data_IF_258661903579
#
_entry.id   IF_258661903579
#
_cell.length_a   1.000
_cell.length_b   1.000
_cell.length_c   1.000
_cell.angle_alpha   90.00
_cell.angle_beta   90.00
_cell.angle_gamma   90.00
#
_symmetry.space_group_name_H-M   'P 1'
#
loop_
_entity.id
_entity.type
_entity.pdbx_description
1 polymer ?
#
# COMPACT_ATOMS: atom_id res chain seq x y z
N UNK A 1 72.29 72.91 31.24
CA UNK A 1 70.81 73.04 30.49
C UNK A 1 70.70 71.66 29.41
N UNK A 2 70.20 70.52 29.50
CA UNK A 2 70.24 69.42 28.90
C UNK A 2 69.31 68.59 29.52
N UNK A 3 68.11 68.14 28.50
CA UNK A 3 67.20 67.11 28.93
C UNK A 3 66.88 65.99 28.71
N UNK A 4 67.33 65.22 29.79
CA UNK A 4 67.40 63.65 29.66
C UNK A 4 66.54 62.98 28.61
N UNK A 5 66.21 62.54 27.56
CA UNK A 5 65.52 61.65 27.28
C UNK A 5 65.19 60.53 27.74
N UNK A 6 64.24 59.65 28.68
CA UNK A 6 64.45 59.01 29.06
C UNK A 6 63.31 57.59 28.00
N UNK A 7 64.22 56.17 27.18
CA UNK A 7 63.52 55.49 26.77
C UNK A 7 62.56 54.74 27.10
N UNK A 8 61.46 54.45 27.27
CA UNK A 8 60.48 53.56 27.72
C UNK A 8 60.10 52.43 26.74
N UNK A 9 60.73 51.71 26.99
CA UNK A 9 60.35 50.20 26.04
C UNK A 9 59.48 49.59 26.49
N UNK A 10 58.16 49.54 26.23
CA UNK A 10 56.76 48.76 26.17
C UNK A 10 56.83 47.90 25.46
N UNK A 11 57.10 46.19 26.43
CA UNK A 11 57.01 44.97 26.22
C UNK A 11 55.61 44.65 25.43
N UNK A 12 55.68 44.56 24.36
CA UNK A 12 53.69 43.92 24.14
C UNK A 12 54.21 42.34 24.17
N UNK A 13 53.72 41.81 25.08
CA UNK A 13 52.73 40.36 25.63
C UNK A 13 51.75 40.23 24.92
N UNK A 14 51.75 39.57 23.54
CA UNK A 14 50.92 39.17 22.46
C UNK A 14 50.38 38.19 23.39
N UNK A 15 48.70 38.41 24.01
CA UNK A 15 48.18 37.25 24.54
C UNK A 15 47.26 36.36 22.97
N UNK A 16 48.05 35.92 22.92
CA UNK A 16 47.05 34.53 21.47
C UNK A 16 45.88 34.06 22.64
N UNK A 17 44.81 34.72 22.33
CA UNK A 17 43.95 34.32 22.51
C UNK A 17 43.41 32.67 21.89
N UNK A 18 43.27 31.92 22.33
CA UNK A 18 43.05 30.46 21.24
C UNK A 18 41.25 30.74 21.78
N UNK A 19 40.61 30.99 20.33
CA UNK A 19 39.08 30.52 20.19
C UNK A 19 39.19 29.56 20.08
N UNK A 20 38.76 29.01 21.37
CA UNK A 20 38.03 27.54 21.31
C UNK A 20 36.06 27.50 20.54
N UNK A 21 36.45 27.25 19.48
CA UNK A 21 35.32 27.12 18.93
C UNK A 21 34.46 25.93 19.49
N UNK A 22 33.61 26.63 20.68
CA UNK A 22 32.23 25.61 21.21
C UNK A 22 31.25 25.29 20.08
N UNK A 23 31.73 23.78 19.66
CA UNK A 23 30.59 23.34 19.14
C UNK A 23 28.83 23.06 19.88
N UNK A 24 28.31 23.75 19.71
CA UNK A 24 26.73 23.35 19.80
C UNK A 24 26.90 21.95 19.57
N UNK A 25 27.26 21.19 20.43
CA UNK A 25 26.84 19.85 20.45
C UNK A 25 25.71 19.99 21.19
N UNK A 26 24.37 19.54 21.15
CA UNK A 26 23.14 19.34 22.18
C UNK A 26 23.87 17.84 22.95
N UNK A 27 24.53 17.58 24.35
CA UNK A 27 24.47 16.34 24.80
C UNK A 27 23.35 16.14 24.96
N UNK A 28 23.11 14.49 24.01
CA UNK A 28 21.49 13.80 24.44
C UNK A 28 21.06 14.19 26.37
N UNK A 29 20.23 14.73 26.72
CA UNK A 29 19.83 14.46 28.28
C UNK A 29 19.30 12.83 27.96
N UNK A 30 20.08 12.58 28.72
CA UNK A 30 19.51 10.70 29.14
C UNK A 30 18.33 11.01 30.15
N UNK A 31 17.32 11.75 29.57
CA UNK A 31 16.19 11.58 30.59
C UNK A 31 15.37 10.87 30.19
N UNK A 32 14.77 9.38 31.03
CA UNK A 32 13.86 9.27 31.66
C UNK A 32 13.29 7.36 31.28
N UNK A 33 13.59 6.87 32.21
CA UNK A 33 12.92 5.56 32.42
C UNK A 33 11.69 5.32 31.46
N UNK A 34 12.01 5.14 30.11
CA UNK A 34 11.04 4.22 29.44
C UNK A 34 9.75 3.42 30.40
N UNK A 35 8.88 4.13 31.00
CA UNK A 35 7.39 3.24 31.09
C UNK A 35 7.69 2.91 29.71
N UNK A 36 7.36 1.48 29.68
CA UNK A 36 6.97 0.58 28.88
C UNK A 36 5.63 0.38 29.57
N UNK A 37 4.53 1.46 28.59
CA UNK A 37 3.36 1.67 28.38
C UNK A 37 3.29 0.55 27.15
N UNK A 38 2.35 -0.44 27.19
CA UNK A 38 2.24 -1.22 26.28
C UNK A 38 1.54 -0.29 25.41
N UNK A 39 2.40 -0.30 24.27
CA UNK A 39 1.56 1.03 22.79
C UNK A 39 1.02 -0.01 22.11
N UNK A 40 -0.39 -0.27 22.08
CA UNK A 40 -1.17 -1.02 20.83
C UNK A 40 -0.99 -0.49 19.44
N UNK A 41 -1.02 -0.95 18.70
CA UNK A 41 -1.13 -0.20 17.25
C UNK A 41 -2.93 -0.45 16.88
N UNK A 42 -3.56 0.42 16.53
CA UNK A 42 -4.69 0.02 15.80
C UNK A 42 -5.32 0.60 14.49
N UNK A 43 -5.44 0.50 13.73
CA UNK A 43 -5.98 0.15 11.96
C UNK A 43 -7.75 -0.21 11.50
N UNK A 44 -7.67 1.39 10.67
CA UNK A 44 -9.02 1.47 9.97
C UNK A 44 -8.13 1.12 8.76
N UNK A 45 -8.67 0.19 7.32
CA UNK A 45 -8.02 -0.11 6.11
C UNK A 45 -9.33 0.10 5.15
N UNK A 46 -9.13 0.98 4.38
CA UNK A 46 -10.73 0.93 3.49
C UNK A 46 -10.15 0.54 2.31
N UNK A 47 -10.45 -0.03 1.30
CA UNK A 47 -10.40 -0.25 -0.43
C UNK A 47 -11.68 -0.42 -1.23
N UNK A 48 -12.01 0.45 -1.99
CA UNK A 48 -12.76 0.54 -2.63
C UNK A 48 -12.59 0.75 -4.21
N UNK A 49 -12.77 -0.39 -4.89
CA UNK A 49 -12.93 -0.46 -6.39
C UNK A 49 -13.51 -0.38 -7.68
N UNK A 50 -14.82 -1.38 -6.34
CA UNK A 50 -16.47 -1.54 -7.07
C UNK A 50 -17.34 0.02 -6.37
N UNK A 51 -17.92 0.55 -7.43
CA UNK A 51 -18.65 1.50 -6.21
C UNK A 51 -20.30 1.58 -6.78
N UNK A 52 -21.52 1.74 -5.97
CA UNK A 52 -22.56 1.19 -6.17
C UNK A 52 -23.19 1.81 -7.31
N UNK A 53 -22.30 3.46 -7.07
CA UNK A 53 -23.08 4.49 -8.52
C UNK A 53 -22.37 3.97 -9.91
N UNK A 54 -22.91 3.71 -11.02
CA UNK A 54 -22.46 3.31 -12.04
C UNK A 54 -21.74 4.13 -12.86
N UNK A 55 -22.15 5.29 -12.53
CA UNK A 55 -21.65 7.15 -12.93
C UNK A 55 -20.03 7.17 -12.15
N UNK A 56 -19.94 6.54 -11.06
CA UNK A 56 -18.49 6.12 -10.51
C UNK A 56 -17.78 5.41 -11.36
N UNK A 57 -16.60 6.01 -12.01
CA UNK A 57 -15.66 4.66 -12.77
C UNK A 57 -15.10 3.88 -11.74
N UNK A 58 -15.49 2.50 -12.00
CA UNK A 58 -14.91 1.10 -10.87
C UNK A 58 -13.27 1.24 -11.23
N UNK A 59 -12.38 0.99 -9.99
CA UNK A 59 -11.35 0.94 -10.17
C UNK A 59 -11.06 -0.58 -9.84
N UNK A 60 -9.41 -0.78 -10.70
CA UNK A 60 -8.92 -2.19 -10.93
C UNK A 60 -8.75 -3.07 -9.59
N UNK A 61 -8.06 -1.93 -8.37
CA UNK A 61 -7.12 -2.65 -7.62
C UNK A 61 -7.10 -2.25 -6.19
N UNK A 62 -8.10 -0.96 -6.56
CA UNK A 62 -8.00 0.08 -5.23
C UNK A 62 -8.32 -1.27 -4.07
N UNK A 63 -9.19 -2.38 -3.86
CA UNK A 63 -10.10 -3.02 -2.82
C UNK A 63 -8.27 -4.23 -2.58
N UNK A 64 -8.13 -4.46 -3.55
CA UNK A 64 -6.84 -5.66 -3.71
C UNK A 64 -5.56 -4.74 -2.51
N UNK A 65 -5.44 -3.49 -2.60
CA UNK A 65 -4.23 -2.38 -2.37
C UNK A 65 -4.24 -2.58 -0.73
N UNK A 66 -5.67 -2.02 -0.76
CA UNK A 66 -6.30 -2.13 0.76
C UNK A 66 -6.03 -3.54 1.55
N UNK A 67 -6.75 -4.95 1.06
CA UNK A 67 -6.36 -6.43 1.64
C UNK A 67 -4.64 -6.67 2.21
N UNK A 68 -4.06 -6.43 0.97
CA UNK A 68 -2.78 -6.60 1.05
C UNK A 68 -1.79 -5.94 2.45
N UNK A 69 -2.31 -4.58 2.59
CA UNK A 69 -1.92 -3.71 3.32
C UNK A 69 -2.45 -4.17 4.93
N UNK A 70 -3.99 -4.56 4.97
CA UNK A 70 -4.09 -5.71 6.40
C UNK A 70 -3.77 -6.99 6.55
N UNK A 71 -3.80 -7.68 5.13
CA UNK A 71 -2.52 -8.44 5.50
C UNK A 71 -0.92 -8.15 5.84
N UNK A 72 -0.38 -7.11 5.89
CA UNK A 72 0.66 -6.85 6.16
C UNK A 72 0.84 -6.70 7.77
N UNK A 73 -0.19 -5.59 8.16
CA UNK A 73 -0.53 -5.23 10.03
C UNK A 73 -0.59 -6.61 10.53
N UNK A 74 -1.56 -7.96 9.76
CA UNK A 74 -1.78 -9.21 10.35
C UNK A 74 -0.60 -9.98 10.80
N UNK A 75 0.40 -9.56 9.69
CA UNK A 75 2.03 -10.27 9.87
C UNK A 75 3.11 -10.09 11.01
N UNK A 76 3.69 -10.43 10.98
CA UNK A 76 5.09 -10.27 12.32
C UNK A 76 5.65 -9.29 11.76
N UNK A 77 5.48 -8.98 11.01
CA UNK A 77 6.64 -7.59 10.22
C UNK A 77 5.66 -6.32 10.49
N UNK A 78 4.38 -6.33 10.64
CA UNK A 78 3.40 -5.53 10.86
C UNK A 78 2.32 -5.51 12.03
N UNK A 79 3.34 -6.06 12.88
CA UNK A 79 2.68 -6.07 14.07
C UNK A 79 1.68 -7.25 14.77
N UNK A 80 1.14 -8.00 13.59
CA UNK A 80 0.06 -9.30 14.09
C UNK A 80 -0.82 -8.62 14.54
N UNK A 81 -1.41 -7.54 14.09
CA UNK A 81 -2.55 -7.22 14.38
C UNK A 81 -3.90 -7.86 14.43
N UNK A 82 -5.11 -8.36 15.56
CA UNK A 82 -5.83 -8.87 15.35
C UNK A 82 -7.50 -8.19 15.11
N UNK A 83 -8.40 -8.73 15.15
CA UNK A 83 -9.31 -8.28 14.71
C UNK A 83 -10.19 -6.97 15.98
N UNK A 84 -9.37 -7.64 17.16
CA UNK A 84 -10.08 -6.24 18.13
C UNK A 84 -8.65 -4.99 17.67
N UNK A 85 -7.94 -5.06 16.97
CA UNK A 85 -6.90 -4.36 16.49
C UNK A 85 -7.47 -3.62 15.15
N UNK A 86 -7.77 -3.98 14.25
CA UNK A 86 -7.88 -4.12 12.78
C UNK A 86 -9.53 -4.41 12.44
N UNK A 87 -9.67 -2.91 11.89
CA UNK A 87 -11.14 -2.72 10.95
C UNK A 87 -10.85 -2.32 9.55
N UNK A 88 -11.16 -3.76 8.70
CA UNK A 88 -11.26 -3.71 7.18
C UNK A 88 -12.54 -3.70 6.44
N UNK A 89 -12.25 -2.70 5.66
CA UNK A 89 -13.60 -1.74 4.81
C UNK A 89 -13.36 -2.29 3.15
N UNK A 90 -14.05 -3.41 2.49
CA UNK A 90 -13.65 -3.26 1.47
C UNK A 90 -15.24 -3.01 0.46
N UNK A 91 -14.98 -2.81 -0.73
CA UNK A 91 -16.19 -2.17 -1.56
C UNK A 91 -17.26 -1.94 -0.31
N UNK A 92 -18.57 -2.67 -1.00
CA UNK A 92 -20.31 -2.86 -0.32
C UNK A 92 -19.82 -2.55 1.50
N UNK A 93 -18.83 -2.54 1.93
CA UNK A 93 -18.68 -2.27 3.63
C UNK A 93 -18.12 -1.40 4.01
N UNK A 94 -17.39 -0.58 2.51
CA UNK A 94 -16.97 0.63 2.93
C UNK A 94 -18.03 2.08 2.42
N UNK A 95 -19.18 1.76 3.32
CA UNK A 95 -19.98 2.86 3.13
C UNK A 95 -19.71 4.05 3.94
N UNK A 96 -20.46 5.15 4.05
CA UNK A 96 -19.49 6.30 4.53
C UNK A 96 -19.87 5.89 6.38
N UNK A 97 -20.85 5.07 6.27
CA UNK A 97 -22.11 5.41 7.80
C UNK A 97 -20.65 3.77 8.50
N UNK A 98 -20.01 2.94 7.55
CA UNK A 98 -19.33 2.31 8.20
C UNK A 98 -17.62 3.14 8.02
N UNK A 99 -17.46 3.55 7.24
CA UNK A 99 -16.34 4.35 7.39
C UNK A 99 -16.40 5.46 8.84
N UNK A 100 -17.17 6.08 9.26
CA UNK A 100 -17.40 6.46 10.60
C UNK A 100 -17.13 5.95 11.46
N UNK A 101 -18.05 4.95 11.64
CA UNK A 101 -18.29 4.40 12.64
C UNK A 101 -16.82 3.30 13.19
N UNK A 102 -15.92 2.84 11.95
CA UNK A 102 -14.50 2.82 12.02
C UNK A 102 -13.60 4.16 12.55
N UNK A 103 -13.95 5.22 11.93
CA UNK A 103 -12.81 6.37 12.97
C UNK A 103 -13.33 6.53 14.51
N UNK A 104 -14.46 6.47 14.53
CA UNK A 104 -15.46 6.48 15.89
C UNK A 104 -14.45 5.71 16.97
N UNK A 105 -14.47 4.58 16.57
CA UNK A 105 -13.86 3.25 16.89
C UNK A 105 -12.72 3.83 17.57
N UNK A 106 -11.90 4.08 16.59
CA UNK A 106 -10.08 4.54 16.67
C UNK A 106 -10.22 5.73 18.03
N UNK A 107 -10.95 6.12 18.00
CA UNK A 107 -11.27 7.50 19.12
C UNK A 107 -11.59 6.67 20.49
N UNK A 108 -11.92 5.87 20.79
CA UNK A 108 -12.59 5.19 21.57
C UNK A 108 -11.24 4.23 21.89
N UNK A 109 -10.95 3.23 21.46
CA UNK A 109 -10.04 2.63 21.70
C UNK A 109 -8.48 3.01 22.01
N UNK A 110 -7.65 4.03 21.23
CA UNK A 110 -7.05 4.66 21.14
C UNK A 110 -6.35 5.44 22.98
N UNK A 111 -5.15 5.17 22.91
CA UNK A 111 -4.83 6.12 24.24
C UNK A 111 -3.45 6.70 24.11
N UNK A 112 -3.01 7.51 25.14
CA UNK A 112 -1.84 7.82 24.74
C UNK A 112 -0.41 7.34 24.89
N UNK A 113 -0.08 7.39 23.84
CA UNK A 113 1.27 6.18 23.43
C UNK A 113 0.93 5.42 22.02
N UNK A 114 -0.06 4.83 21.67
CA UNK A 114 -0.71 4.05 20.94
C UNK A 114 -0.55 4.61 19.87
N UNK A 115 -0.61 3.77 18.93
CA UNK A 115 -0.58 4.13 17.53
C UNK A 115 -2.14 3.92 16.49
N UNK A 116 -2.58 4.82 15.64
CA UNK A 116 -3.65 5.09 15.04
C UNK A 116 -2.84 5.09 13.53
N UNK A 117 -3.38 3.86 12.63
CA UNK A 117 -3.36 3.91 11.04
C UNK A 117 -4.40 3.94 10.42
N UNK A 118 -4.40 4.58 9.64
CA UNK A 118 -5.65 4.99 8.38
C UNK A 118 -5.58 4.64 7.28
N UNK A 119 -5.76 3.97 6.70
CA UNK A 119 -5.51 3.62 5.56
C UNK A 119 -6.86 3.67 4.25
N UNK A 120 -6.53 3.96 3.13
CA UNK A 120 -7.76 4.42 2.37
C UNK A 120 -6.69 4.61 0.97
N UNK A 121 -7.23 3.65 0.10
CA UNK A 121 -7.17 3.34 -1.37
C UNK A 121 -8.70 3.20 -1.87
N UNK A 122 -9.01 4.70 -3.19
CA UNK A 122 -10.20 4.83 -3.53
C UNK A 122 -10.03 5.84 -4.08
N UNK A 123 -11.00 6.64 -4.45
CA UNK A 123 -11.25 7.62 -5.27
C UNK A 123 -11.36 9.19 -4.40
N UNK A 124 -10.52 9.67 -4.66
CA UNK A 124 -11.34 11.50 -4.01
C UNK A 124 -11.81 12.24 -5.24
N UNK A 125 -12.35 13.51 -4.87
CA UNK A 125 -13.02 14.63 -5.80
C UNK A 125 -13.39 15.70 -4.34
N UNK A 126 -13.45 16.48 -4.97
CA UNK A 126 -14.26 18.08 -4.81
C UNK A 126 -15.72 18.46 -4.89
N UNK A 127 -16.82 18.86 -3.63
CA UNK A 127 -17.70 19.58 -3.94
C UNK A 127 -17.71 20.88 -4.81
N UNK A 128 -17.36 20.76 -6.25
CA UNK A 128 -16.93 22.10 -6.85
C UNK A 128 -18.40 23.56 -6.77
N UNK A 129 -19.67 23.03 -6.63
CA UNK A 129 -20.57 24.34 -6.33
C UNK A 129 -20.16 25.18 -5.26
N UNK A 130 -19.61 24.51 -3.98
CA UNK A 130 -19.50 25.17 -2.68
C UNK A 130 -18.43 26.10 -3.13
N UNK A 131 -18.24 27.52 -2.52
CA UNK A 131 -17.24 28.34 -2.46
C UNK A 131 -16.21 27.63 -1.25
N UNK A 132 -16.22 26.63 -0.66
CA UNK A 132 -14.82 26.07 -0.27
C UNK A 132 -14.63 25.21 -0.40
N UNK A 133 -15.24 24.55 -1.44
CA UNK A 133 -14.65 23.03 -2.62
C UNK A 133 -13.68 22.14 -1.76
N UNK A 134 -14.23 21.40 -0.29
CA UNK A 134 -13.98 20.82 0.42
C UNK A 134 -13.63 19.29 -0.26
N UNK A 135 -12.86 18.72 -0.08
CA UNK A 135 -12.64 17.41 -0.44
C UNK A 135 -12.77 16.29 0.20
N UNK A 136 -13.67 15.29 -0.65
CA UNK A 136 -14.16 14.22 -0.28
C UNK A 136 -13.41 13.10 -0.51
N UNK A 137 -13.39 12.29 -0.01
CA UNK A 137 -12.78 10.85 -0.20
C UNK A 137 -14.22 9.76 -0.58
N UNK A 138 -14.36 9.38 -1.33
CA UNK A 138 -15.49 8.61 -2.26
C UNK A 138 -15.94 6.98 -1.52
N UNK A 139 -16.84 7.10 -0.58
CA UNK A 139 -17.47 5.76 -0.37
C UNK A 139 -18.28 5.01 -1.39
N UNK A 140 -18.29 3.51 -0.95
CA UNK A 140 -18.88 3.05 -1.90
C UNK A 140 -20.46 3.23 -2.22
N UNK A 141 -21.36 3.66 -1.20
CA UNK A 141 -22.88 4.60 -1.02
C UNK A 141 -22.42 6.13 -1.57
N UNK A 142 -21.27 6.34 -2.13
CA UNK A 142 -21.27 7.85 -2.83
C UNK A 142 -22.35 7.75 -4.11
N UNK A 143 -22.71 9.53 -3.97
CA UNK A 143 -23.26 10.01 -5.02
C UNK A 143 -22.36 10.54 -6.48
N UNK A 144 -22.20 10.28 -8.12
CA UNK A 144 -21.27 11.03 -8.63
C UNK A 144 -21.45 12.51 -8.45
N UNK A 145 -22.03 12.89 -8.13
CA UNK A 145 -22.15 14.61 -7.91
C UNK A 145 -22.87 14.94 -6.46
N UNK A 146 -22.45 16.18 -5.83
CA UNK A 146 -23.22 16.51 -4.64
C UNK A 146 -22.65 15.96 -3.04
N UNK A 147 -21.72 15.68 -3.14
CA UNK A 147 -20.88 15.16 -1.90
C UNK A 147 -21.21 15.20 -0.54
N UNK A 148 -21.94 16.83 -0.31
CA UNK A 148 -22.67 17.47 1.07
C UNK A 148 -23.67 16.51 0.70
N UNK A 149 -24.33 15.57 0.11
CA UNK A 149 -25.69 15.06 0.25
C UNK A 149 -25.53 13.80 1.36
N UNK A 150 -24.55 13.06 1.49
CA UNK A 150 -23.80 12.26 2.20
C UNK A 150 -23.30 11.00 1.29
N UNK A 151 -23.17 9.88 1.71
CA UNK A 151 -22.14 8.68 0.63
C UNK A 151 -20.43 9.43 0.16
N UNK A 152 -20.08 10.32 1.17
CA UNK A 152 -18.84 10.54 0.94
C UNK A 152 -18.13 11.04 1.69
N UNK A 153 -16.68 10.69 2.55
CA UNK A 153 -16.25 11.57 3.91
C UNK A 153 -15.48 12.91 3.54
N UNK A 154 -15.99 13.65 4.02
CA UNK A 154 -15.11 14.88 3.58
C UNK A 154 -14.19 15.08 4.68
N UNK A 155 -12.97 15.64 3.72
CA UNK A 155 -11.52 15.78 4.47
C UNK A 155 -11.68 17.00 5.71
N UNK A 156 -12.37 17.57 6.14
CA UNK A 156 -12.53 18.43 6.99
C UNK A 156 -12.78 17.55 8.45
N UNK A 157 -14.04 16.82 8.13
CA UNK A 157 -14.56 15.94 8.81
C UNK A 157 -13.18 14.15 9.05
N UNK A 158 -12.17 14.20 8.38
CA UNK A 158 -10.87 13.20 8.45
C UNK A 158 -10.36 14.11 9.59
N UNK A 159 -9.74 15.24 9.41
CA UNK A 159 -8.66 15.97 10.04
C UNK A 159 -9.44 16.16 11.18
N UNK A 160 -10.25 16.58 11.65
CA UNK A 160 -10.79 16.43 13.10
C UNK A 160 -10.87 14.82 13.55
N UNK A 161 -10.66 13.95 13.15
CA UNK A 161 -10.75 12.26 13.89
C UNK A 161 -9.35 13.12 14.09
N UNK A 162 -8.37 12.76 12.87
CA UNK A 162 -7.01 12.82 13.27
C UNK A 162 -6.35 13.83 14.48
N UNK A 163 -6.70 15.08 14.21
CA UNK A 163 -6.22 15.86 15.22
C UNK A 163 -6.94 15.69 16.92
N UNK A 164 -8.47 15.18 16.90
CA UNK A 164 -8.29 14.60 17.87
C UNK A 164 -7.68 13.49 18.70
N UNK A 165 -7.39 12.59 17.88
CA UNK A 165 -6.31 11.31 17.97
C UNK A 165 -5.21 11.85 18.40
N UNK A 166 -4.53 13.00 17.56
CA UNK A 166 -3.21 13.55 18.05
C UNK A 166 -2.67 13.96 19.27
N UNK A 167 -4.01 15.04 19.59
CA UNK A 167 -4.05 16.07 20.29
C UNK A 167 -4.64 15.77 21.72
N UNK A 168 -5.36 15.07 21.41
CA UNK A 168 -6.37 14.58 22.69
C UNK A 168 -6.13 13.48 23.44
N UNK A 169 -6.09 12.01 22.29
CA UNK A 169 -5.68 10.77 23.13
C UNK A 169 -4.24 10.76 23.11
N UNK A 170 -3.50 11.48 22.30
CA UNK A 170 -2.30 11.68 21.91
C UNK A 170 -1.29 10.15 21.70
N UNK A 171 -2.34 9.72 20.79
CA UNK A 171 -1.97 8.89 19.75
C UNK A 171 -1.14 9.06 18.96
N UNK A 172 -0.22 8.64 18.52
CA UNK A 172 0.58 8.80 17.32
C UNK A 172 -0.52 8.26 15.70
N UNK A 173 -0.39 8.76 15.09
CA UNK A 173 -1.28 8.86 14.15
C UNK A 173 -0.46 8.70 12.59
N UNK A 174 -0.64 7.86 11.66
CA UNK A 174 -0.58 7.58 10.44
C UNK A 174 -1.04 7.62 9.95
N UNK A 175 -1.58 8.49 8.44
CA UNK A 175 -2.21 8.63 7.41
C UNK A 175 -1.48 7.84 6.21
N UNK A 176 -2.17 6.82 5.40
CA UNK A 176 -1.90 6.52 4.13
C UNK A 176 -3.18 6.38 3.19
N UNK A 177 -2.88 7.27 2.22
CA UNK A 177 -4.22 7.47 1.19
C UNK A 177 -3.49 7.28 -0.10
N UNK A 178 -4.28 6.57 -0.89
CA UNK A 178 -4.03 6.21 -2.26
C UNK A 178 -5.28 6.63 -2.87
N UNK A 179 -5.53 7.67 -3.50
CA UNK A 179 -6.83 8.49 -3.97
C UNK A 179 -6.63 9.75 -4.55
N UNK A 180 -6.02 9.74 -5.45
CA UNK A 180 -5.72 10.68 -6.81
C UNK A 180 -6.27 10.49 -7.98
N UNK A 181 -7.62 9.30 -8.03
CA UNK A 181 -7.92 8.95 -9.61
C UNK A 181 -8.93 10.03 -9.73
N UNK A 182 -9.82 10.67 -9.10
CA UNK A 182 -11.04 11.53 -9.68
C UNK A 182 -11.14 12.45 -10.56
N UNK A 183 -10.12 13.20 -11.17
CA UNK A 183 -9.71 14.49 -12.09
C UNK A 183 -11.13 13.66 -13.29
N UNK A 184 -11.46 12.69 -13.69
CA UNK A 184 -12.49 12.11 -14.64
C UNK A 184 -13.83 12.66 -14.50
N UNK A 185 -14.12 12.02 -13.04
CA UNK A 185 -15.67 11.95 -12.35
C UNK A 185 -16.40 13.11 -12.68
N UNK A 186 -15.78 14.32 -12.56
CA UNK A 186 -17.00 15.94 -12.67
C UNK A 186 -17.16 16.51 -13.54
N UNK A 187 -16.86 15.44 -15.23
CA UNK A 187 -16.62 16.65 -16.73
C UNK A 187 -15.30 17.18 -16.63
N UNK A 188 -14.59 17.45 -15.55
CA UNK A 188 -13.72 18.55 -15.96
C UNK A 188 -12.36 18.03 -15.87
N UNK A 189 -10.97 18.26 -16.80
CA UNK A 189 -10.13 17.60 -16.95
C UNK A 189 -9.04 17.78 -15.62
N UNK A 190 -8.96 18.70 -14.74
CA UNK A 190 -7.91 18.48 -14.15
C UNK A 190 -8.41 19.19 -12.56
N UNK A 191 -9.53 19.33 -11.93
CA UNK A 191 -9.75 19.91 -10.64
C UNK A 191 -9.81 19.64 -9.57
N UNK A 192 -10.43 17.98 -9.63
CA UNK A 192 -10.86 17.55 -8.43
C UNK A 192 -9.97 16.92 -7.75
N UNK A 193 -8.92 16.23 -8.32
CA UNK A 193 -7.95 15.34 -7.68
C UNK A 193 -6.79 16.19 -7.47
N UNK A 194 -6.61 17.51 -7.75
CA UNK A 194 -5.75 18.74 -7.32
C UNK A 194 -6.27 19.46 -5.87
N UNK A 195 -7.66 19.68 -5.65
CA UNK A 195 -8.08 19.78 -4.58
C UNK A 195 -7.78 18.65 -3.44
N UNK A 196 -8.58 17.75 -3.81
CA UNK A 196 -8.58 16.40 -2.72
C UNK A 196 -7.23 16.64 -2.36
N UNK A 197 -5.93 16.42 -3.13
CA UNK A 197 -4.79 16.16 -2.61
C UNK A 197 -4.36 17.31 -2.31
N UNK A 198 -4.70 18.26 -2.23
CA UNK A 198 -3.67 19.63 -1.74
C UNK A 198 -4.65 20.01 -0.31
N UNK A 199 -5.23 19.24 -0.06
CA UNK A 199 -5.98 19.43 0.99
C UNK A 199 -5.52 18.08 2.28
N UNK A 200 -5.40 17.22 1.12
CA UNK A 200 -5.25 15.87 2.35
C UNK A 200 -3.12 16.28 2.38
N UNK A 201 -3.00 17.31 1.99
CA UNK A 201 -1.50 17.51 2.02
C UNK A 201 -0.82 18.81 3.10
N UNK A 202 -2.07 19.06 3.79
CA UNK A 202 -2.55 20.05 5.35
C UNK A 202 -1.89 19.43 6.17
N UNK A 203 -0.67 19.44 6.97
CA UNK A 203 -0.81 18.82 8.41
C UNK A 203 -1.25 19.89 9.37
N UNK A 204 -2.19 18.98 10.42
CA UNK A 204 -2.70 20.04 11.65
C UNK A 204 -2.40 19.82 12.90
N UNK A 205 -1.52 18.81 13.05
CA UNK A 205 -1.25 18.26 14.17
C UNK A 205 0.23 17.41 13.93
N UNK A 206 0.86 16.27 14.90
CA UNK A 206 2.03 15.62 14.75
C UNK A 206 1.46 14.66 13.97
N UNK A 207 0.70 14.77 12.76
CA UNK A 207 0.53 13.65 12.22
C UNK A 207 1.52 13.33 11.00
N UNK A 208 1.62 12.18 11.02
CA UNK A 208 2.66 11.38 9.79
C UNK A 208 1.57 11.04 8.53
N UNK A 209 1.68 11.42 7.19
CA UNK A 209 0.87 11.26 6.32
C UNK A 209 1.70 10.87 4.89
N UNK A 210 1.17 10.20 4.11
CA UNK A 210 2.23 9.09 2.95
C UNK A 210 1.09 9.48 2.19
N UNK A 211 1.33 10.14 1.04
CA UNK A 211 0.12 9.77 -0.40
C UNK A 211 0.69 9.81 -1.27
N UNK A 212 0.07 9.12 -2.21
CA UNK A 212 0.32 8.35 -3.57
C UNK A 212 0.97 9.53 -4.06
N UNK A 213 0.44 10.70 -4.35
CA UNK A 213 1.01 11.48 -5.64
C UNK A 213 0.81 13.22 -5.14
N UNK A 214 1.31 13.81 -5.59
CA UNK A 214 1.39 15.53 -5.93
C UNK A 214 -0.04 16.09 -6.51
N UNK A 215 -0.34 17.39 -5.74
CA UNK A 215 -2.00 17.26 -5.96
C UNK A 215 -2.36 17.72 -7.39
N UNK A 216 -1.39 17.55 -8.38
CA UNK A 216 -1.94 17.63 -9.89
C UNK A 216 -1.71 16.65 -10.53
N UNK A 217 -1.10 15.15 -9.90
CA UNK A 217 -0.63 14.26 -10.37
C UNK A 217 -1.63 13.04 -10.32
N UNK A 218 -1.16 11.87 -11.06
CA UNK A 218 -2.38 10.59 -11.03
C UNK A 218 -2.19 9.82 -10.00
N UNK A 219 -2.31 8.66 -9.32
CA UNK A 219 -2.51 7.63 -8.93
C UNK A 219 -2.49 6.39 -9.68
N UNK A 220 -1.72 5.76 -10.14
CA UNK A 220 -1.38 4.98 -11.33
C UNK A 220 -1.47 3.12 -10.50
N UNK A 221 -2.63 2.22 -11.08
CA UNK A 221 -2.43 1.27 -11.21
C UNK A 221 -2.27 0.40 -12.24
N UNK A 222 -2.17 -1.08 -11.78
CA UNK A 222 -1.22 -1.85 -13.01
C UNK A 222 -0.82 -3.31 -13.09
N UNK A 223 -1.26 -4.08 -13.83
CA UNK A 223 -1.06 -5.86 -13.48
C UNK A 223 0.81 -6.12 -13.19
N UNK A 224 1.56 -5.28 -13.26
CA UNK A 224 3.21 -5.11 -13.47
C UNK A 224 3.35 -5.26 -11.67
N UNK A 225 2.18 -4.55 -11.17
CA UNK A 225 2.69 -4.56 -9.68
C UNK A 225 2.24 -5.75 -8.77
N UNK A 226 2.58 -6.75 -8.37
CA UNK A 226 2.13 -7.64 -8.00
C UNK A 226 0.87 -8.63 -8.31
N UNK A 227 0.75 -8.55 -9.51
CA UNK A 227 -0.61 -8.99 -10.46
C UNK A 227 -1.66 -8.53 -10.47
N UNK A 228 -1.87 -7.49 -10.16
CA UNK A 228 -2.48 -5.99 -10.02
C UNK A 228 -2.17 -5.33 -8.98
N UNK A 229 -2.34 -3.98 -8.59
CA UNK A 229 -1.91 -3.02 -7.43
C UNK A 229 -1.89 -1.19 -7.84
N UNK A 230 -2.28 -0.70 -7.29
CA UNK A 230 -1.58 0.48 -7.09
C UNK A 230 0.21 0.34 -7.51
N UNK A 231 0.84 1.59 -7.67
CA UNK A 231 2.34 1.59 -8.21
C UNK A 231 2.68 2.13 -6.91
N UNK A 232 1.63 2.83 -5.91
CA UNK A 232 2.41 3.56 -4.87
C UNK A 232 1.79 2.54 -3.75
N UNK A 233 0.84 1.58 -3.58
CA UNK A 233 0.64 0.80 -2.91
C UNK A 233 1.92 -0.29 -2.66
N UNK A 234 1.56 -0.92 -3.78
CA UNK A 234 2.77 -1.84 -4.03
C UNK A 234 4.16 -1.90 -3.06
N UNK A 235 4.69 -0.49 -3.21
CA UNK A 235 6.11 -0.20 -3.11
C UNK A 235 5.92 0.05 -1.67
N UNK A 236 4.64 0.73 -1.37
CA UNK A 236 4.79 0.89 0.11
C UNK A 236 5.08 0.05 1.16
N UNK A 237 3.90 -1.69 0.50
CA UNK A 237 4.16 -2.66 1.29
C UNK A 237 5.72 -2.84 0.90
N UNK A 238 6.36 -3.42 0.10
CA UNK A 238 7.34 -3.90 0.06
C UNK A 238 8.39 -2.84 0.50
N UNK A 239 8.34 -1.58 0.99
CA UNK A 239 9.02 -0.73 1.79
C UNK A 239 9.12 -0.82 3.39
N UNK A 240 7.59 -1.11 3.83
CA UNK A 240 7.60 -1.67 5.18
C UNK A 240 7.73 -3.55 5.10
N UNK A 241 7.87 -3.97 4.62
CA UNK A 241 9.10 -4.94 4.48
C UNK A 241 10.59 -4.88 4.83
N UNK A 242 10.97 -3.70 4.85
CA UNK A 242 12.07 -3.65 5.11
C UNK A 242 13.02 -3.54 3.85
N UNK A 243 12.63 -3.29 2.41
CA UNK A 243 13.36 -3.00 1.38
C UNK A 243 13.80 -1.16 1.45
N UNK A 244 13.02 -0.38 2.32
CA UNK A 244 12.93 0.88 2.42
C UNK A 244 14.71 0.91 3.69
N UNK A 245 14.57 0.09 4.12
CA UNK A 245 15.59 0.29 5.39
C UNK A 245 17.63 0.40 4.30
N UNK A 246 17.49 2.04 4.05
CA UNK A 246 18.60 2.24 3.03
C UNK A 246 19.85 2.06 4.10
N UNK A 247 20.22 2.33 5.38
CA UNK A 247 21.05 2.45 7.00
C UNK A 247 21.17 0.99 7.41
N UNK A 248 20.38 -0.05 6.77
CA UNK A 248 20.53 -1.38 7.77
C UNK A 248 20.50 -0.91 9.17
N UNK A 249 19.77 -0.16 9.58
CA UNK A 249 19.32 -0.55 11.10
C UNK A 249 18.44 -1.14 11.49
N UNK A 250 17.82 -1.86 10.79
CA UNK A 250 16.86 -2.35 10.66
C UNK A 250 15.01 -1.80 11.28
N UNK A 251 15.07 -0.83 11.12
CA UNK A 251 13.90 0.36 10.79
C UNK A 251 13.66 0.90 9.59
N UNK A 252 12.33 1.33 9.47
CA UNK A 252 11.76 1.84 8.58
C UNK A 252 11.30 3.32 8.57
N UNK A 253 12.46 4.37 8.76
CA UNK A 253 11.92 5.57 8.89
C UNK A 253 11.12 6.53 7.88
N UNK A 254 10.11 7.63 8.11
CA UNK A 254 9.37 8.14 7.39
C UNK A 254 10.62 8.78 6.12
N UNK A 255 11.49 9.23 6.60
CA UNK A 255 12.31 9.81 5.48
C UNK A 255 13.00 8.44 4.38
N UNK A 256 13.25 7.72 4.58
CA UNK A 256 13.59 6.13 3.90
C UNK A 256 12.63 5.67 2.93
N UNK A 257 11.28 6.17 4.08
CA UNK A 257 10.26 5.18 3.42
C UNK A 257 9.65 6.31 1.88
N UNK A 258 9.94 7.73 2.18
CA UNK A 258 9.85 8.50 1.28
C UNK A 258 10.70 8.43 0.03
N UNK A 259 12.08 8.13 0.31
CA UNK A 259 12.52 7.90 -0.79
C UNK A 259 12.56 6.86 -1.77
N UNK A 260 12.59 5.99 -0.81
CA UNK A 260 12.19 4.43 -1.65
C UNK A 260 10.79 4.68 -2.51
N UNK A 261 9.99 5.45 -1.97
CA UNK A 261 8.58 5.49 -2.62
C UNK A 261 8.78 6.67 -4.43
N UNK A 262 9.21 7.79 -3.83
CA UNK A 262 9.70 8.47 -4.84
C UNK A 262 10.81 7.62 -5.79
N UNK A 263 12.13 7.35 -5.40
CA UNK A 263 12.77 6.29 -6.47
C UNK A 263 11.57 5.28 -7.13
N UNK A 264 10.93 4.62 -6.74
CA UNK A 264 10.83 3.30 -6.82
C UNK A 264 9.03 3.85 -7.90
N UNK A 265 8.40 4.51 -7.54
CA UNK A 265 7.18 4.98 -7.97
C UNK A 265 7.05 5.95 -9.03
N UNK A 266 8.07 7.04 -8.93
CA UNK A 266 7.79 7.62 -10.17
C UNK A 266 8.73 7.11 -11.11
N UNK A 267 9.99 6.30 -11.08
CA UNK A 267 10.83 6.20 -12.37
C UNK A 267 9.41 4.64 -13.24
N UNK A 268 8.99 4.12 -12.53
CA UNK A 268 8.19 3.02 -12.94
C UNK A 268 6.75 3.26 -13.73
N UNK A 269 6.08 4.65 -13.01
CA UNK A 269 5.16 4.83 -14.02
C UNK A 269 5.43 6.01 -15.33
N UNK A 270 6.79 6.38 -15.23
CA UNK A 270 6.79 7.30 -17.08
C UNK A 270 6.59 6.16 -17.89
N UNK A 271 5.46 7.37 -19.24
CA UNK A 271 5.54 8.61 -18.91
C UNK A 271 4.59 9.54 -17.98
N UNK A 272 4.08 8.87 -17.19
CA UNK A 272 2.79 9.84 -16.58
C UNK A 272 3.52 10.18 -15.44
N UNK A 273 3.38 11.40 -14.64
CA UNK A 273 4.22 11.46 -13.63
C UNK A 273 3.12 11.62 -12.51
N UNK A 274 3.79 10.65 -11.08
CA UNK A 274 3.43 10.65 -9.93
C UNK A 274 4.86 10.47 -8.89
N UNK A 275 4.68 11.24 -7.97
CA UNK A 275 5.52 12.02 -6.86
C UNK A 275 4.93 11.70 -5.61
N UNK A 276 5.14 10.46 -4.96
CA UNK A 276 4.76 10.01 -3.82
C UNK A 276 4.95 11.29 -2.62
N UNK A 277 4.41 11.69 -1.94
CA UNK A 277 4.40 12.40 -0.83
C UNK A 277 4.39 12.26 0.66
N UNK A 278 5.41 12.77 1.79
CA UNK A 278 5.57 12.42 2.92
C UNK A 278 5.26 13.66 3.71
N UNK A 279 4.56 13.71 4.84
CA UNK A 279 4.37 14.93 5.71
C UNK A 279 4.56 14.17 7.29
N UNK A 280 5.30 14.90 7.67
CA UNK A 280 5.68 14.43 9.28
C UNK A 280 7.32 14.71 9.89
N UNK A 281 7.33 14.12 11.11
CA UNK A 281 8.64 14.02 11.64
C UNK A 281 9.27 13.26 10.51
N UNK A 282 10.21 13.48 9.96
CA UNK A 282 11.03 12.48 9.31
C UNK A 282 12.52 11.43 9.63
N UNK A 283 12.40 11.41 11.09
CA UNK A 283 12.73 10.35 11.64
C UNK A 283 11.68 9.31 12.30
N UNK A 284 10.40 9.27 11.91
CA UNK A 284 9.78 8.81 12.27
C UNK A 284 9.60 7.27 12.01
N UNK A 285 9.84 6.52 13.19
CA UNK A 285 9.37 4.98 13.02
C UNK A 285 8.26 4.39 11.99
N UNK A 286 8.22 3.78 11.09
CA UNK A 286 6.98 3.18 10.30
C UNK A 286 7.06 1.98 11.01
N UNK A 287 8.22 1.19 10.24
CA UNK A 287 8.40 0.14 10.34
C UNK A 287 9.69 -0.86 11.28
N UNK A 288 9.52 -1.77 11.88
CA UNK A 288 10.60 -2.82 12.45
C UNK A 288 10.88 -3.58 11.27
N UNK A 289 12.08 -4.47 10.83
CA UNK A 289 12.60 -4.85 9.49
C UNK A 289 12.72 -6.28 10.46
N UNK A 290 12.32 -7.49 9.71
CA UNK A 290 12.15 -8.61 10.50
C UNK A 290 13.30 -8.97 9.17
N UNK A 291 14.67 -9.13 9.68
CA UNK A 291 16.09 -9.29 8.76
C UNK A 291 15.93 -11.22 8.19
N UNK A 292 15.53 -12.02 8.55
CA UNK A 292 15.29 -13.31 8.25
C UNK A 292 13.72 -13.27 6.89
N UNK A 293 13.06 -12.83 7.67
CA UNK A 293 11.85 -12.95 6.13
C UNK A 293 12.22 -11.83 5.06
N UNK A 294 13.19 -10.82 5.19
CA UNK A 294 13.75 -9.59 4.09
C UNK A 294 14.69 -10.69 3.68
N UNK A 295 15.39 -11.16 3.87
CA UNK A 295 16.65 -12.09 2.97
C UNK A 295 15.69 -13.33 2.46
N UNK A 296 14.95 -13.65 3.04
CA UNK A 296 13.81 -14.95 2.23
C UNK A 296 13.19 -14.05 1.01
N UNK A 297 12.42 -12.98 1.37
CA UNK A 297 11.96 -12.24 0.18
C UNK A 297 12.79 -12.04 -0.66
N UNK A 298 14.42 -11.19 -0.37
CA UNK A 298 15.07 -11.08 -1.77
C UNK A 298 15.93 -12.14 -2.06
N UNK A 299 15.75 -13.13 -1.12
CA UNK A 299 16.53 -14.54 -2.43
C UNK A 299 15.70 -14.91 -3.25
N UNK A 300 13.77 -14.80 -2.81
CA UNK A 300 12.66 -15.73 -4.13
C UNK A 300 13.06 -14.45 -5.48
N UNK A 301 14.17 -14.06 -5.29
CA UNK A 301 14.06 -13.36 -6.95
C UNK A 301 13.52 -13.50 -8.28
N UNK A 302 12.95 -14.61 -8.44
CA UNK A 302 12.40 -15.21 -9.84
C UNK A 302 10.91 -14.34 -9.45
N UNK A 303 10.27 -14.35 -8.19
CA UNK A 303 8.71 -14.26 -8.39
C UNK A 303 8.45 -13.74 -6.92
N UNK A 304 9.26 -12.57 -6.89
CA UNK A 304 8.89 -11.15 -5.85
C UNK A 304 7.07 -10.98 -5.83
N UNK A 305 6.70 -11.35 -7.02
CA UNK A 305 5.27 -11.11 -7.03
C UNK A 305 4.23 -12.03 -6.47
N UNK A 306 5.01 -13.45 -6.39
CA UNK A 306 4.31 -14.55 -5.98
C UNK A 306 4.96 -14.30 -4.33
N UNK A 307 5.58 -14.13 -3.83
CA UNK A 307 6.18 -14.25 -2.36
C UNK A 307 5.26 -13.47 -1.45
N UNK A 308 5.09 -12.31 -2.02
CA UNK A 308 4.06 -10.93 -1.05
C UNK A 308 2.64 -11.37 -1.00
N UNK A 309 2.51 -12.29 -2.61
CA UNK A 309 1.23 -12.87 -1.96
C UNK A 309 0.92 -14.20 -1.45
N UNK A 310 1.92 -14.90 -1.16
CA UNK A 310 1.85 -16.16 -0.56
C UNK A 310 2.17 -15.81 0.78
N UNK A 311 2.74 -14.52 1.45
CA UNK A 311 3.43 -14.37 2.69
C UNK A 311 1.97 -13.65 3.42
N UNK A 312 1.37 -13.00 2.39
CA UNK A 312 0.07 -12.60 2.88
C UNK A 312 -0.65 -13.12 2.99
N UNK A 313 -1.05 -14.43 1.96
CA UNK A 313 -1.95 -15.50 2.28
C UNK A 313 -1.68 -16.25 3.07
N UNK A 314 -0.75 -16.75 3.84
CA UNK A 314 -0.38 -17.92 4.33
C UNK A 314 -0.82 -18.07 5.49
N UNK A 315 -1.39 -16.20 6.45
CA UNK A 315 -1.45 -16.85 7.71
C UNK A 315 -3.42 -16.67 7.86
N UNK A 316 -4.05 -15.96 6.71
CA UNK A 316 -5.16 -16.45 6.79
C UNK A 316 -5.59 -17.55 5.97
N UNK A 317 -4.73 -18.45 4.98
CA UNK A 317 -4.82 -19.78 5.13
C UNK A 317 -4.33 -20.43 5.79
N UNK A 318 -3.61 -20.47 6.58
CA UNK A 318 -2.96 -21.47 7.90
C UNK A 318 -4.46 -21.39 8.95
N UNK A 319 -4.99 -20.48 8.96
CA UNK A 319 -5.94 -20.14 9.94
C UNK A 319 -7.76 -20.86 9.38
N UNK A 320 -7.53 -20.61 8.15
CA UNK A 320 -8.52 -21.56 7.24
C UNK A 320 -8.74 -22.65 7.09
N UNK A 321 -7.27 -23.25 6.91
CA UNK A 321 -6.85 -24.11 6.65
C UNK A 321 -7.17 -25.14 7.93
N UNK A 322 -6.66 -24.75 8.74
CA UNK A 322 -6.73 -25.49 10.59
C UNK A 322 -8.27 -26.10 10.92
N UNK A 323 -8.82 -25.22 10.19
CA UNK A 323 -10.73 -26.15 10.77
C UNK A 323 -11.21 -27.08 9.91
N UNK A 324 -10.73 -26.84 8.19
CA UNK A 324 -11.38 -27.89 7.26
C UNK A 324 -11.44 -29.39 7.78
N UNK A 325 -12.13 -30.38 6.61
CA UNK A 325 -12.57 -31.66 6.69
C UNK A 325 -11.08 -32.12 5.87
N UNK A 326 -10.24 -32.92 6.07
CA UNK A 326 -9.27 -33.64 5.34
C UNK A 326 -9.46 -33.79 4.28
N UNK A 327 -10.47 -34.16 3.42
CA UNK A 327 -10.98 -33.80 1.93
C UNK A 327 -10.73 -32.95 1.09
N UNK A 328 -11.23 -31.96 1.92
CA UNK A 328 -11.00 -30.36 1.63
C UNK A 328 -9.59 -29.79 1.30
N UNK A 329 -8.81 -30.38 2.56
CA UNK A 329 -7.37 -29.68 2.36
C UNK A 329 -6.82 -30.54 1.47
N UNK A 330 -7.07 -31.90 1.09
CA UNK A 330 -6.27 -32.59 0.31
C UNK A 330 -6.93 -32.14 -1.26
N UNK A 331 -7.85 -31.70 -1.51
CA UNK A 331 -8.13 -31.03 -2.55
C UNK A 331 -7.64 -29.66 -2.75
N UNK A 332 -7.78 -28.95 -1.63
CA UNK A 332 -6.50 -27.83 -1.84
C UNK A 332 -5.42 -27.47 -2.11
N UNK A 333 -4.86 -28.44 -1.90
CA UNK A 333 -3.85 -28.88 -1.54
C UNK A 333 -3.28 -29.22 -3.46
N UNK A 334 -4.45 -30.28 -4.26
CA UNK A 334 -3.94 -30.41 -5.04
C UNK A 334 -4.33 -29.16 -6.08
N UNK A 335 -5.09 -28.26 -6.12
CA UNK A 335 -5.77 -27.03 -6.55
C UNK A 335 -4.26 -26.43 -6.73
N UNK A 336 -3.47 -25.81 -4.97
CA UNK A 336 -1.94 -25.46 -5.55
C UNK A 336 -0.78 -25.99 -6.39
N UNK A 337 -1.14 -27.31 -6.32
CA UNK A 337 -0.19 -28.08 -7.30
C UNK A 337 0.13 -28.30 -8.22
N UNK A 338 -1.46 -27.90 -8.76
CA UNK A 338 -1.53 -28.01 -10.07
C UNK A 338 -1.85 -26.54 -11.18
N UNK A 339 -1.41 -25.46 -10.18
CA UNK A 339 -1.00 -23.97 -10.49
C UNK A 339 0.49 -24.07 -11.06
N UNK A 340 0.78 -24.20 -9.79
CA UNK A 340 2.18 -24.76 -9.76
C UNK A 340 2.78 -25.20 -10.61
N UNK A 341 2.54 -26.46 -11.24
CA UNK A 341 2.93 -27.41 -12.33
C UNK A 341 2.16 -27.16 -13.59
N UNK A 342 1.81 -25.91 -13.64
CA UNK A 342 0.70 -25.38 -14.75
C UNK A 342 -0.19 -26.66 -15.46
N UNK A 343 -0.72 -27.41 -15.01
CA UNK A 343 -1.94 -28.18 -15.51
C UNK A 343 -3.14 -27.60 -15.02
N UNK A 344 -3.57 -26.28 -16.07
CA UNK A 344 -4.66 -25.41 -15.79
C UNK A 344 -5.86 -25.98 -15.99
N UNK A 345 -6.12 -26.45 -17.15
CA UNK A 345 -7.42 -27.23 -17.52
C UNK A 345 -7.25 -28.11 -18.48
N UNK A 346 -6.32 -29.26 -18.46
CA UNK A 346 -6.05 -30.31 -18.45
C UNK A 346 -5.55 -31.00 -17.95
N UNK A 347 -5.53 -32.44 -17.87
CA UNK A 347 -6.65 -33.01 -18.24
C UNK A 347 -7.92 -33.01 -17.02
N UNK A 348 -9.27 -32.91 -17.83
CA UNK A 348 -10.24 -32.41 -17.74
C UNK A 348 -10.52 -32.91 -15.97
N UNK A 349 -10.05 -33.72 -15.29
CA UNK A 349 -10.34 -34.56 -13.74
C UNK A 349 -9.17 -34.36 -12.96
N UNK A 350 -7.81 -33.77 -13.84
CA UNK A 350 -7.19 -33.26 -12.58
C UNK A 350 -6.15 -32.46 -13.27
N UNK A 351 -6.73 -30.95 -12.67
CA UNK A 351 -6.24 -30.15 -13.22
C UNK A 351 -6.93 -28.76 -12.03
N UNK A 352 -6.27 -27.41 -12.21
CA UNK A 352 -6.44 -26.53 -11.45
C UNK A 352 -7.92 -25.99 -12.05
N UNK A 353 -8.75 -26.09 -12.62
CA UNK A 353 -9.66 -25.26 -12.86
C UNK A 353 -11.25 -26.64 -12.49
N UNK A 354 -10.72 -27.94 -12.77
CA UNK A 354 -11.16 -28.91 -12.16
C UNK A 354 -11.73 -28.84 -10.76
N UNK A 355 -10.37 -28.31 -9.44
CA UNK A 355 -10.35 -28.48 -8.33
C UNK A 355 -10.85 -27.41 -8.00
N UNK A 356 -10.53 -25.92 -8.31
CA UNK A 356 -11.24 -24.43 -8.13
C UNK A 356 -12.73 -24.35 -8.40
N UNK A 357 -13.21 -25.60 -9.17
CA UNK A 357 -15.01 -25.75 -9.02
C UNK A 357 -15.48 -26.15 -8.69
N UNK A 358 -14.72 -26.65 -7.48
CA UNK A 358 -15.27 -27.78 -6.50
C UNK A 358 -15.22 -26.81 -5.14
N UNK A 359 -13.98 -26.27 -5.02
CA UNK A 359 -13.76 -25.62 -3.73
C UNK A 359 -14.35 -24.61 -3.90
N UNK A 360 -14.57 -23.34 -4.48
CA UNK A 360 -15.58 -22.69 -4.88
C UNK A 360 -16.72 -22.71 -3.99
N UNK A 361 -17.56 -23.91 -3.96
CA UNK A 361 -18.43 -24.51 -3.59
C UNK A 361 -18.45 -24.53 -1.79
N UNK A 362 -17.42 -24.84 -1.61
CA UNK A 362 -17.07 -24.74 0.15
C UNK A 362 -17.49 -23.98 0.99
N UNK A 363 -18.58 -23.47 1.51
CA UNK A 363 -18.46 -22.42 1.94
C UNK A 363 -17.74 -21.77 3.39
N UNK A 364 -16.52 -23.50 3.99
CA UNK A 364 -15.55 -22.99 4.80
C UNK A 364 -14.18 -22.07 4.58
N UNK A 365 -14.46 -22.12 2.84
CA UNK A 365 -13.19 -21.51 1.87
C UNK A 365 -14.13 -20.24 1.58
N UNK A 366 -14.55 -19.96 1.79
CA UNK A 366 -15.49 -18.62 1.46
C UNK A 366 -14.35 -16.89 1.63
N UNK A 367 -13.75 -17.45 2.42
CA UNK A 367 -12.47 -15.98 2.71
C UNK A 367 -11.18 -16.17 2.16
N UNK A 368 -10.99 -17.77 1.51
CA UNK A 368 -9.95 -17.52 0.34
C UNK A 368 -10.59 -17.76 -1.25
N UNK A 369 -11.79 -18.09 -1.20
CA UNK A 369 -12.72 -18.18 -2.78
C UNK A 369 -11.71 -16.66 -3.72
N UNK A 370 -11.72 -15.46 -3.23
CA UNK A 370 -11.07 -14.54 -3.77
C UNK A 370 -9.68 -14.39 -4.44
N UNK A 371 -9.09 -15.25 -3.23
CA UNK A 371 -7.27 -15.30 -3.32
C UNK A 371 -6.87 -16.33 -4.52
N UNK A 372 -8.04 -17.78 -4.62
CA UNK A 372 -8.03 -18.42 -5.10
C UNK A 372 -8.63 -18.15 -6.83
N UNK A 373 -9.26 -17.61 -7.03
CA UNK A 373 -9.82 -16.70 -7.70
C UNK A 373 -8.57 -15.96 -8.61
N UNK A 374 -8.11 -15.00 -7.82
CA UNK A 374 -7.41 -14.15 -8.37
C UNK A 374 -6.29 -15.40 -8.87
N UNK A 375 -5.23 -15.46 -7.93
CA UNK A 375 -4.13 -16.35 -8.39
C UNK A 375 -4.37 -17.65 -9.69
N UNK A 376 -5.80 -18.43 -9.90
CA UNK A 376 -5.69 -19.05 -11.13
C UNK A 376 -5.49 -18.60 -12.49
N UNK A 377 -6.34 -17.06 -12.11
CA UNK A 377 -6.54 -16.17 -13.29
C UNK A 377 -5.03 -15.68 -13.82
N UNK A 378 -4.67 -15.38 -12.58
CA UNK A 378 -3.25 -14.87 -12.96
C UNK A 378 -1.83 -15.78 -13.70
N UNK A 379 -2.24 -16.95 -13.12
CA UNK A 379 -1.52 -17.93 -13.77
C UNK A 379 -1.83 -17.98 -15.06
N UNK A 380 -3.08 -18.36 -15.27
CA UNK A 380 -3.37 -18.28 -16.70
C UNK A 380 -3.25 -17.54 -17.84
N UNK A 381 -3.01 -15.89 -17.07
CA UNK A 381 -2.67 -14.95 -17.86
C UNK A 381 -0.86 -14.96 -18.06
N UNK A 382 -0.13 -14.81 -17.17
CA UNK A 382 1.27 -15.73 -17.15
C UNK A 382 1.78 -16.42 -18.21
N UNK A 383 1.21 -17.64 -18.16
CA UNK A 383 1.79 -18.56 -19.09
C UNK A 383 1.36 -18.06 -21.02
N UNK A 384 0.55 -17.48 -20.95
CA UNK A 384 -0.26 -16.61 -22.04
C UNK A 384 0.67 -15.72 -22.21
N UNK A 385 0.59 -14.83 -21.60
CA UNK A 385 1.96 -13.61 -21.43
C UNK A 385 3.10 -13.97 -21.80
N UNK A 386 4.04 -15.36 -21.00
CA UNK A 386 5.35 -15.43 -21.95
C UNK A 386 5.43 -16.26 -23.41
N UNK A 387 3.95 -16.44 -24.06
CA UNK A 387 4.38 -17.21 -24.85
C UNK A 387 4.48 -16.48 -26.31
N UNK A 388 3.40 -15.22 -25.50
CA UNK A 388 3.22 -13.45 -26.35
C UNK A 388 4.67 -12.68 -26.44
N UNK A 389 5.26 -13.31 -25.25
CA UNK A 389 6.56 -12.59 -25.10
C UNK A 389 7.68 -12.84 -26.25
N UNK A 390 7.61 -14.67 -25.99
CA UNK A 390 8.59 -15.42 -26.59
C UNK A 390 8.19 -15.05 -28.06
N UNK A 391 7.40 -15.27 -28.42
CA UNK A 391 6.42 -14.70 -30.07
C UNK A 391 7.31 -13.54 -30.55
N UNK A 392 7.55 -12.30 -29.54
CA UNK A 392 7.69 -11.26 -30.15
C UNK A 392 9.53 -11.36 -30.48
N UNK A 393 9.72 -12.07 -29.50
CA UNK A 393 11.00 -12.12 -29.44
C UNK A 393 12.20 -13.56 -30.54
N UNK A 394 11.33 -14.14 -31.01
CA UNK A 394 11.47 -14.92 -32.26
C UNK A 394 12.10 -14.41 -33.35
N UNK A 395 13.23 -14.67 -34.32
CA UNK A 395 14.09 -14.69 -34.92
C UNK A 395 12.81 -15.19 -36.10
N UNK A 396 13.14 -13.98 -37.65
CA UNK A 396 12.10 -14.77 -38.46
C UNK A 396 11.92 -16.06 -38.97
N UNK A 397 13.31 -16.52 -38.72
CA UNK A 397 14.01 -18.19 -39.31
C UNK A 397 13.24 -18.99 -38.30
N UNK A 398 12.52 -18.87 -37.40
CA UNK A 398 11.76 -19.83 -36.50
C UNK A 398 10.37 -19.63 -36.64
N UNK A 399 9.92 -18.97 -38.16
CA UNK A 399 8.40 -19.23 -38.16
C UNK A 399 8.48 -20.01 -39.45
N UNK A 400 9.04 -20.52 -39.56
CA UNK A 400 8.86 -21.71 -40.82
C UNK A 400 8.13 -22.97 -40.21
N UNK A 401 7.65 -23.57 -39.00
CA UNK A 401 6.52 -24.16 -38.23
C UNK A 401 5.10 -24.33 -39.22
N UNK A 402 4.82 -25.44 -39.35
CA UNK A 402 3.72 -25.61 -40.34
C UNK A 402 2.78 -25.03 -39.29
N UNK A 403 1.46 -25.03 -39.64
CA UNK A 403 0.16 -24.06 -39.39
C UNK A 403 -0.42 -25.02 -38.60
N UNK A 404 -0.49 -26.06 -38.78
CA UNK A 404 -0.72 -27.65 -38.24
C UNK A 404 -0.05 -27.77 -36.92
N UNK A 405 1.47 -26.93 -37.03
CA UNK A 405 1.77 -27.62 -35.84
C UNK A 405 2.17 -26.45 -34.49
N UNK A 406 1.66 -25.03 -34.97
CA UNK A 406 1.27 -23.88 -34.34
C UNK A 406 0.30 -23.60 -34.25
N UNK A 407 -1.14 -24.21 -34.23
CA UNK A 407 -2.28 -24.92 -33.74
C UNK A 407 -2.32 -25.90 -31.87
N UNK A 408 -1.33 -26.75 -32.56
CA UNK A 408 -1.33 -27.68 -31.84
C UNK A 408 -0.65 -27.15 -30.33
N UNK A 409 0.37 -26.16 -30.73
CA UNK A 409 1.58 -25.76 -29.59
C UNK A 409 0.79 -24.65 -28.80
N UNK A 410 0.06 -24.27 -29.83
CA UNK A 410 0.03 -22.43 -28.96
C UNK A 410 -2.10 -22.49 -29.30
N UNK A 411 -2.65 -23.61 -29.29
CA UNK A 411 -4.26 -23.39 -29.72
C UNK A 411 -4.86 -23.31 -27.87
N UNK A 412 -3.49 -23.70 -26.96
CA UNK A 412 -5.00 -24.07 -25.74
C UNK A 412 -4.26 -22.33 -25.00
N UNK A 413 -3.71 -21.11 -25.39
CA UNK A 413 -3.46 -20.34 -24.63
C UNK A 413 -4.77 -18.87 -24.99
N UNK A 414 -5.56 -19.36 -25.91
CA UNK A 414 -6.63 -18.73 -26.20
C UNK A 414 -7.54 -18.65 -25.14
N UNK A 415 -7.91 -20.27 -24.52
CA UNK A 415 -8.65 -20.94 -23.37
C UNK A 415 -8.20 -20.28 -22.29
N UNK A 416 -6.88 -20.52 -22.06
CA UNK A 416 -6.24 -19.96 -20.77
C UNK A 416 -7.01 -18.12 -20.61
N UNK A 417 -6.77 -17.30 -21.64
CA UNK A 417 -7.38 -16.34 -21.63
C UNK A 417 -8.67 -16.26 -21.85
N UNK A 418 -9.61 -16.78 -22.06
CA UNK A 418 -10.90 -17.02 -21.83
C UNK A 418 -11.45 -17.29 -20.49
N UNK A 419 -10.62 -18.20 -20.19
CA UNK A 419 -10.89 -18.28 -18.55
C UNK A 419 -10.68 -17.38 -17.54
N UNK A 420 -9.73 -16.82 -17.76
CA UNK A 420 -9.37 -15.96 -16.96
C UNK A 420 -9.74 -14.90 -17.06
N UNK A 421 -10.82 -14.37 -18.11
CA UNK A 421 -11.74 -13.16 -18.49
C UNK A 421 -13.18 -13.52 -17.83
N UNK A 422 -13.93 -14.70 -17.52
CA UNK A 422 -14.29 -15.27 -16.75
C UNK A 422 -14.28 -15.47 -15.66
N UNK A 423 -13.17 -15.99 -14.91
CA UNK A 423 -12.88 -15.75 -13.19
C UNK A 423 -12.74 -14.36 -12.89
N UNK A 424 -12.22 -12.92 -13.65
CA UNK A 424 -12.50 -11.63 -13.17
C UNK A 424 -13.68 -10.69 -13.52
N UNK A 425 -14.16 -11.77 -14.15
CA UNK A 425 -16.15 -11.13 -15.00
C UNK A 425 -15.52 -9.79 -15.53
N UNK A 426 -14.44 -9.68 -16.84
CA UNK A 426 -14.58 -9.30 -17.30
C UNK A 426 -15.36 -9.74 -19.00
#
# INVERSE_FOLDING_TARGET
>A
MGIKQLFLFVLSIGIVSKLDAQAKGASPILTSKSSTLNSSTYAVVIGISDYQNPSIPDLRFADKDAEVFANYLRSNAGGRLDEDHLKVLINQQATMAQFANALDWLWEVCKEGDQAIIYFSGHGDVEKKSLTQPGFLLCWDSPAHVYMAGGAFALPMLQEVISTLSIQNKAKVVVITDACHSGVLAGSSVGGAHATASNLAKQYANEVKIMSCQPNEYSIEGEQWGGGRGAFSFHLVEGLYGFADSNNDQLVTLQEMGRYLEDHVTNEVVPISQVPMIIGNRTERLASVDSELLSSIKSGKGNQNQLFSSIDSKGIEEEVLKGLDSSILVMYQHFKSALKDKTLLEPKNDCADFYYEQLIKVAELDRLHSTMRRNYAAVLQDESQQVMNNWIGMDIKQMSLSVKSRVNKYGVYPRYLERAMELLGS
#
